data_IF_492746328119
#
_entry.id   IF_492746328119
#
_cell.length_a   1.000
_cell.length_b   1.000
_cell.length_c   1.000
_cell.angle_alpha   90.00
_cell.angle_beta   90.00
_cell.angle_gamma   90.00
#
_symmetry.space_group_name_H-M   'P 1'
#
loop_
_entity.id
_entity.type
_entity.pdbx_description
1 polymer ?
#
# COMPACT_ATOMS: atom_id res chain seq x y z
N UNK A 1 -6.96 46.99 73.00
CA UNK A 1 -6.78 47.40 72.31
C UNK A 1 -5.69 46.97 71.10
N UNK A 2 -5.47 45.93 70.86
CA UNK A 2 -5.10 45.55 69.52
C UNK A 2 -5.86 44.60 68.27
N UNK A 3 -5.95 45.68 67.34
CA UNK A 3 -6.55 44.89 65.88
C UNK A 3 -5.34 43.77 65.14
N UNK A 4 -5.75 42.32 64.84
CA UNK A 4 -5.01 41.41 64.32
C UNK A 4 -5.62 41.64 62.35
N UNK A 5 -4.29 41.93 62.06
CA UNK A 5 -5.11 42.07 60.78
C UNK A 5 -5.15 40.55 60.04
N UNK A 6 -6.57 40.84 59.24
CA UNK A 6 -6.75 39.58 58.18
C UNK A 6 -5.93 39.42 56.97
N UNK A 7 -4.49 38.32 56.91
CA UNK A 7 -3.88 38.43 55.58
C UNK A 7 -4.65 37.61 54.31
N UNK A 8 -5.10 38.55 53.53
CA UNK A 8 -5.50 38.21 52.38
C UNK A 8 -5.43 36.60 52.05
N UNK A 9 -6.63 36.11 51.28
CA UNK A 9 -6.35 34.86 50.60
C UNK A 9 -5.42 34.72 48.87
N UNK A 10 -4.59 35.48 49.03
CA UNK A 10 -3.61 35.54 47.71
C UNK A 10 -3.09 34.11 47.05
N UNK A 11 -2.56 33.39 48.53
CA UNK A 11 -2.04 31.56 47.70
C UNK A 11 -2.80 31.00 46.70
N UNK A 12 -3.93 30.80 47.11
CA UNK A 12 -5.13 30.04 45.81
C UNK A 12 -5.05 30.94 44.16
N UNK A 13 -5.48 32.29 44.52
CA UNK A 13 -5.17 33.01 43.01
C UNK A 13 -3.80 33.30 42.39
N UNK A 14 -2.55 32.87 43.11
CA UNK A 14 -1.40 33.02 42.63
C UNK A 14 -1.52 31.52 41.45
N UNK A 15 -1.86 29.91 42.54
CA UNK A 15 -1.73 28.93 42.23
C UNK A 15 -2.96 29.03 40.91
N UNK A 16 -4.06 29.26 40.55
CA UNK A 16 -4.83 29.20 39.43
C UNK A 16 -4.26 29.82 38.50
N UNK A 17 -3.51 31.29 38.66
CA UNK A 17 -2.90 32.28 37.62
C UNK A 17 -1.98 30.79 37.24
N UNK A 18 -0.87 30.31 37.68
CA UNK A 18 0.02 29.31 37.46
C UNK A 18 -0.73 28.49 36.60
N UNK A 19 -1.32 27.79 37.01
CA UNK A 19 -2.33 26.70 36.46
C UNK A 19 -2.84 26.93 35.20
N UNK A 20 -3.64 28.25 34.55
CA UNK A 20 -3.89 28.83 33.29
C UNK A 20 -2.76 29.05 32.85
N UNK A 21 -1.53 29.90 32.98
CA UNK A 21 -0.56 29.72 32.09
C UNK A 21 0.04 28.54 31.51
N UNK A 22 0.19 27.65 32.52
CA UNK A 22 0.79 26.09 31.84
C UNK A 22 0.09 25.57 30.90
N UNK A 23 -1.46 25.79 31.50
CA UNK A 23 -2.43 25.27 30.40
C UNK A 23 -2.46 25.84 28.70
N UNK A 24 -2.51 27.44 28.94
CA UNK A 24 -2.35 27.98 27.75
C UNK A 24 -0.82 27.80 27.28
N UNK A 25 0.51 27.91 27.70
CA UNK A 25 1.39 27.36 26.66
C UNK A 25 1.38 25.47 26.68
N UNK A 26 0.64 24.97 26.98
CA UNK A 26 0.34 23.65 26.11
C UNK A 26 -0.66 23.97 25.20
N UNK A 27 -1.55 24.64 25.16
CA UNK A 27 -2.60 25.06 23.71
C UNK A 27 -1.59 25.47 22.82
N UNK A 28 -0.57 26.46 23.51
CA UNK A 28 -0.08 27.17 22.42
C UNK A 28 1.38 25.86 21.94
N UNK A 29 1.10 24.99 22.18
CA UNK A 29 2.36 23.78 21.82
C UNK A 29 3.73 24.17 22.53
N UNK A 30 4.00 24.77 22.45
CA UNK A 30 5.34 25.68 23.45
C UNK A 30 5.84 24.36 24.63
N UNK A 31 5.15 23.89 25.35
CA UNK A 31 5.87 23.16 27.00
C UNK A 31 5.66 21.50 26.09
N UNK A 32 4.54 21.21 25.52
CA UNK A 32 4.35 19.41 25.01
C UNK A 32 3.98 19.66 23.71
N UNK A 33 4.71 20.44 22.63
CA UNK A 33 4.37 20.01 21.25
C UNK A 33 4.40 19.12 20.98
N UNK A 34 3.07 18.53 20.80
CA UNK A 34 2.96 17.15 19.92
C UNK A 34 3.83 17.54 18.82
N UNK A 35 5.24 16.91 18.29
CA UNK A 35 5.77 16.71 17.61
C UNK A 35 4.80 16.44 16.36
N UNK A 36 4.80 17.74 15.34
CA UNK A 36 4.19 17.50 14.38
C UNK A 36 4.67 16.84 13.52
N UNK A 37 4.09 15.12 13.07
CA UNK A 37 4.38 14.22 12.42
C UNK A 37 4.30 15.05 10.86
N UNK A 38 5.52 15.95 11.10
CA UNK A 38 6.03 15.99 9.43
C UNK A 38 5.99 14.88 8.49
N UNK A 39 5.31 14.70 7.70
CA UNK A 39 5.56 13.39 6.90
C UNK A 39 7.19 13.37 6.61
N UNK A 40 7.85 12.60 6.66
CA UNK A 40 9.23 12.68 6.52
C UNK A 40 8.92 12.77 4.88
N UNK A 41 10.27 13.33 4.78
CA UNK A 41 9.99 13.71 2.75
C UNK A 41 9.48 12.31 2.10
N UNK A 42 8.60 13.02 1.56
CA UNK A 42 7.96 12.53 0.45
C UNK A 42 8.62 12.61 -1.09
N UNK A 43 9.32 11.23 -1.41
CA UNK A 43 9.99 11.60 -2.97
C UNK A 43 8.50 11.42 -3.60
N UNK A 44 8.56 12.74 -4.33
CA UNK A 44 7.34 12.93 -5.22
C UNK A 44 8.05 11.72 -6.65
N UNK A 45 7.37 11.03 -6.96
CA UNK A 45 8.45 10.46 -7.72
C UNK A 45 7.63 10.96 -9.43
N UNK A 46 8.66 11.22 -10.80
CA UNK A 46 8.20 12.21 -11.95
C UNK A 46 7.06 11.13 -12.09
N UNK A 47 6.04 11.74 -13.24
CA UNK A 47 4.82 10.98 -13.60
C UNK A 47 5.88 10.03 -14.50
N UNK A 48 5.67 8.86 -14.25
CA UNK A 48 6.12 7.36 -14.98
C UNK A 48 5.15 7.30 -16.22
N UNK A 49 6.31 7.17 -17.53
CA UNK A 49 5.15 6.84 -18.89
C UNK A 49 6.08 5.73 -19.39
N UNK A 50 5.31 4.95 -20.52
CA UNK A 50 5.74 4.55 -21.60
C UNK A 50 5.56 4.88 -22.93
N UNK A 51 6.29 4.70 -24.06
CA UNK A 51 5.83 5.54 -25.08
C UNK A 51 5.60 3.45 -26.01
N UNK A 52 4.46 3.23 -26.62
CA UNK A 52 4.26 2.26 -27.50
C UNK A 52 5.17 2.51 -29.15
N UNK A 53 5.90 0.98 -28.99
CA UNK A 53 7.04 0.66 -29.80
C UNK A 53 6.50 1.16 -31.40
N UNK A 54 4.94 0.57 -31.63
CA UNK A 54 4.28 0.92 -33.01
C UNK A 54 3.25 2.28 -32.99
N UNK A 55 2.98 2.67 -32.08
CA UNK A 55 1.61 3.86 -31.90
C UNK A 55 1.97 5.57 -31.98
N UNK A 56 4.00 5.13 -31.11
CA UNK A 56 4.67 6.25 -30.38
C UNK A 56 3.67 7.19 -29.34
N UNK A 57 2.42 6.48 -29.03
CA UNK A 57 1.42 7.54 -28.32
C UNK A 57 2.17 6.88 -26.40
N UNK A 58 1.76 8.11 -25.81
CA UNK A 58 2.46 8.09 -24.46
C UNK A 58 1.39 7.64 -23.40
N UNK A 59 1.80 6.33 -22.88
CA UNK A 59 0.86 5.49 -21.62
C UNK A 59 1.46 6.06 -20.73
N UNK A 60 0.96 6.99 -19.39
CA UNK A 60 1.15 7.24 -18.40
C UNK A 60 0.40 6.54 -17.04
N UNK A 61 1.66 5.72 -16.72
CA UNK A 61 0.63 4.53 -14.97
C UNK A 61 1.18 5.19 -14.24
N UNK A 62 0.76 5.04 -12.97
CA UNK A 62 0.78 5.52 -11.41
C UNK A 62 0.25 4.36 -10.64
N UNK A 63 -0.14 4.77 -9.45
CA UNK A 63 -0.70 3.83 -8.45
C UNK A 63 -1.95 3.85 -7.96
N UNK A 64 -2.51 5.08 -9.01
CA UNK A 64 -3.93 5.02 -8.74
C UNK A 64 -5.10 4.81 -10.09
N UNK A 65 -3.73 4.05 -11.25
CA UNK A 65 -4.71 3.73 -12.24
C UNK A 65 -5.31 2.91 -11.68
N UNK A 66 -6.18 2.20 -12.55
CA UNK A 66 -7.46 0.43 -12.52
C UNK A 66 -6.85 -0.14 -13.09
N UNK A 67 -5.81 -0.74 -12.54
CA UNK A 67 -5.49 -2.14 -12.31
C UNK A 67 -6.06 -3.65 -12.39
N UNK A 68 -6.30 -4.29 -13.47
CA UNK A 68 -6.60 -5.56 -12.91
C UNK A 68 -5.56 -6.54 -12.91
N UNK A 69 -6.18 -7.36 -11.63
CA UNK A 69 -5.85 -8.54 -11.28
C UNK A 69 -6.14 -9.89 -11.60
N UNK A 70 -5.65 -10.71 -11.82
CA UNK A 70 -6.56 -12.25 -12.16
C UNK A 70 -5.99 -13.28 -11.49
N UNK A 71 -6.86 -13.89 -10.95
CA UNK A 71 -5.95 -15.03 -9.95
C UNK A 71 -7.31 -16.25 -10.18
N UNK A 72 -6.94 -16.91 -8.33
CA UNK A 72 -7.31 -18.10 -8.37
C UNK A 72 -6.54 -19.39 -8.18
N UNK A 73 -6.80 -20.45 -7.57
CA UNK A 73 -6.23 -21.68 -7.92
C UNK A 73 -5.69 -21.87 -9.02
N UNK A 74 -4.23 -22.00 -9.59
CA UNK A 74 -3.56 -22.69 -10.41
C UNK A 74 -4.69 -23.89 -11.06
N UNK A 75 -5.11 -24.05 -13.02
CA UNK A 75 -5.74 -25.15 -13.26
C UNK A 75 -7.05 -24.33 -13.11
N UNK A 76 -7.78 -23.41 -12.53
CA UNK A 76 -9.18 -22.91 -12.76
C UNK A 76 -9.20 -21.82 -14.05
N UNK A 77 -8.66 -21.83 -15.04
CA UNK A 77 -8.61 -21.14 -16.06
C UNK A 77 -8.13 -19.70 -15.99
N UNK A 78 -7.51 -19.61 -14.93
CA UNK A 78 -6.60 -18.21 -14.89
C UNK A 78 -6.26 -17.48 -16.01
N UNK A 79 -5.60 -18.38 -17.45
CA UNK A 79 -5.07 -18.19 -18.26
C UNK A 79 -5.71 -17.91 -19.50
N UNK A 80 -7.05 -18.38 -19.54
CA UNK A 80 -8.07 -18.07 -20.52
C UNK A 80 -8.35 -16.95 -20.56
N UNK A 81 -8.39 -16.42 -18.99
CA UNK A 81 -9.26 -15.22 -18.91
C UNK A 81 -8.21 -14.17 -19.12
N UNK A 82 -7.28 -14.07 -18.97
CA UNK A 82 -6.21 -12.83 -19.32
C UNK A 82 -6.31 -13.00 -20.35
N UNK A 83 -6.66 -14.47 -21.45
CA UNK A 83 -6.34 -14.27 -23.04
C UNK A 83 -7.43 -13.28 -23.14
N UNK A 84 -8.44 -14.02 -22.81
CA UNK A 84 -9.80 -12.96 -23.31
C UNK A 84 -9.78 -11.91 -23.15
N UNK A 85 -8.92 -10.98 -22.13
CA UNK A 85 -8.91 -9.24 -21.63
C UNK A 85 -7.35 -9.23 -22.59
N UNK A 86 -6.62 -9.92 -23.26
CA UNK A 86 -5.47 -9.27 -24.16
C UNK A 86 -6.30 -9.32 -25.13
N UNK A 87 -7.15 -9.99 -25.82
CA UNK A 87 -7.72 -9.37 -26.98
C UNK A 87 -8.28 -8.21 -27.34
N UNK A 88 -8.93 -7.54 -26.19
CA UNK A 88 -9.54 -6.02 -25.85
C UNK A 88 -8.52 -5.35 -26.61
N UNK A 89 -8.24 -4.11 -27.42
CA UNK A 89 -7.94 -3.16 -27.85
C UNK A 89 -7.20 -2.51 -26.79
N UNK A 90 -7.67 -1.77 -25.84
CA UNK A 90 -7.41 -1.15 -24.51
C UNK A 90 -7.21 -1.84 -23.14
N UNK A 91 -6.90 -3.12 -22.88
CA UNK A 91 -6.68 -4.21 -22.00
C UNK A 91 -5.12 -5.02 -22.91
N UNK A 92 -4.15 -4.57 -21.97
CA UNK A 92 -3.27 -5.92 -21.52
C UNK A 92 -2.50 -6.31 -20.25
N UNK A 93 -2.96 -7.29 -19.95
CA UNK A 93 -2.36 -8.78 -19.28
C UNK A 93 -1.05 -9.14 -19.03
N UNK A 94 -0.61 -9.55 -20.17
CA UNK A 94 0.32 -10.16 -21.08
C UNK A 94 0.78 -11.15 -19.88
N UNK A 95 2.57 -12.54 -19.83
CA UNK A 95 2.13 -13.74 -19.06
C UNK A 95 2.44 -13.68 -17.99
N UNK A 96 2.36 -14.70 -16.88
CA UNK A 96 2.81 -14.63 -15.87
C UNK A 96 3.93 -14.24 -15.35
N UNK A 97 4.14 -13.22 -14.15
CA UNK A 97 5.45 -12.44 -14.16
C UNK A 97 6.52 -13.20 -12.84
N UNK A 98 5.37 -14.19 -11.98
CA UNK A 98 6.38 -14.98 -11.04
C UNK A 98 6.98 -14.22 -9.86
N UNK A 99 7.71 -12.91 -10.07
CA UNK A 99 8.08 -12.21 -9.47
C UNK A 99 7.19 -11.53 -8.19
N UNK A 100 6.34 -10.81 -8.89
CA UNK A 100 5.24 -10.28 -8.01
C UNK A 100 4.60 -10.85 -6.84
N UNK A 101 3.98 -12.33 -6.88
CA UNK A 101 3.54 -13.05 -5.81
C UNK A 101 4.88 -13.22 -5.06
N UNK A 102 6.01 -13.48 -5.52
CA UNK A 102 7.00 -14.05 -4.73
C UNK A 102 7.37 -12.92 -3.42
N UNK A 103 7.65 -11.51 -3.84
CA UNK A 103 7.94 -10.07 -3.26
C UNK A 103 6.44 -9.97 -2.45
N UNK A 104 5.31 -10.30 -2.47
CA UNK A 104 4.49 -9.85 -1.91
C UNK A 104 4.26 -11.11 -1.01
N UNK A 105 4.73 -12.38 -0.96
CA UNK A 105 4.88 -13.29 0.01
C UNK A 105 6.04 -13.13 0.98
N UNK A 106 7.30 -12.52 0.22
CA UNK A 106 8.50 -11.85 0.92
C UNK A 106 7.59 -11.05 2.33
N UNK A 107 7.20 -9.58 2.13
CA UNK A 107 6.63 -8.53 2.77
C UNK A 107 5.57 -9.29 3.27
N UNK A 108 4.70 -10.70 3.40
CA UNK A 108 3.57 -11.15 4.35
C UNK A 108 4.55 -11.81 5.51
N UNK A 109 6.02 -12.64 5.33
CA UNK A 109 6.64 -12.83 6.45
C UNK A 109 7.12 -12.11 6.70
N UNK A 110 7.92 -10.85 6.61
CA UNK A 110 7.97 -9.73 7.62
C UNK A 110 7.08 -8.91 8.52
N UNK A 111 5.80 -8.90 7.65
CA UNK A 111 4.66 -8.81 8.61
C UNK A 111 4.21 -9.75 9.51
N UNK A 112 4.37 -10.92 9.30
CA UNK A 112 3.81 -11.77 10.12
C UNK A 112 4.78 -12.10 11.41
N UNK A 113 6.04 -11.81 11.33
CA UNK A 113 6.89 -11.81 12.46
C UNK A 113 7.33 -10.36 12.71
N UNK A 114 6.73 -10.66 14.23
CA UNK A 114 6.47 -9.24 15.39
C UNK A 114 8.09 -8.84 15.50
N UNK A 115 8.91 -9.88 15.73
CA UNK A 115 10.31 -9.67 16.05
C UNK A 115 10.66 -8.36 15.20
N UNK A 116 10.70 -9.33 13.78
CA UNK A 116 11.12 -8.74 12.49
C UNK A 116 9.91 -7.22 12.20
N UNK A 117 8.90 -7.18 12.93
CA UNK A 117 8.95 -5.88 12.41
C UNK A 117 9.35 -5.00 13.08
N UNK A 118 9.57 -5.03 14.53
CA UNK A 118 10.21 -4.22 15.74
C UNK A 118 11.62 -3.40 14.89
N UNK A 119 12.22 -4.77 14.45
CA UNK A 119 13.27 -4.51 13.80
C UNK A 119 13.77 -3.56 12.52
N UNK A 120 12.38 -3.63 11.92
CA UNK A 120 12.52 -2.96 10.64
C UNK A 120 11.79 -1.42 11.40
N UNK A 121 11.45 -1.53 12.17
CA UNK A 121 10.58 -0.03 12.72
C UNK A 121 11.59 0.55 13.29
N UNK A 122 12.46 -0.01 14.44
CA UNK A 122 13.57 0.70 14.90
C UNK A 122 14.94 0.62 14.30
N UNK A 123 14.67 0.37 13.16
CA UNK A 123 15.67 0.90 11.70
C UNK A 123 15.11 1.60 10.99
N UNK A 124 14.53 2.27 11.13
CA UNK A 124 13.29 3.32 10.54
C UNK A 124 12.51 3.05 8.96
N UNK A 125 12.59 1.91 9.08
CA UNK A 125 11.66 0.85 7.81
C UNK A 125 10.34 0.58 8.53
N UNK A 126 9.44 2.10 8.33
CA UNK A 126 8.27 1.93 8.57
C UNK A 126 7.04 1.31 7.47
N UNK A 127 5.79 1.07 7.44
CA UNK A 127 4.96 -0.04 7.10
C UNK A 127 4.97 1.42 5.53
N UNK A 128 4.63 2.50 5.75
CA UNK A 128 4.83 3.06 4.56
C UNK A 128 5.89 3.51 3.48
N UNK A 129 6.82 3.28 3.92
CA UNK A 129 8.27 3.07 3.30
C UNK A 129 8.27 1.60 2.35
N UNK A 130 8.41 0.19 3.08
CA UNK A 130 8.08 -0.90 2.62
C UNK A 130 6.55 -1.09 1.65
N UNK A 131 5.63 -0.24 1.48
CA UNK A 131 4.51 -0.48 0.63
C UNK A 131 4.63 0.29 0.09
N UNK A 132 5.49 1.45 -0.23
CA UNK A 132 5.95 2.65 -1.25
C UNK A 132 6.90 1.91 -2.40
N UNK A 133 7.77 1.26 -1.65
CA UNK A 133 8.80 0.27 -2.48
C UNK A 133 8.39 -1.19 -3.24
N UNK A 134 7.45 -1.40 -2.49
CA UNK A 134 6.78 -2.69 -3.24
C UNK A 134 5.41 -2.55 -3.99
N UNK A 135 5.00 -1.16 -3.67
CA UNK A 135 4.04 -0.43 -5.33
C UNK A 135 4.71 0.14 -6.58
N UNK A 136 5.79 0.21 -6.20
CA UNK A 136 6.99 0.89 -6.99
C UNK A 136 7.54 -0.29 -7.72
N UNK A 137 7.97 -1.30 -7.28
CA UNK A 137 8.84 -2.59 -7.85
C UNK A 137 7.75 -3.45 -8.79
N UNK A 138 5.92 -3.69 -8.07
CA UNK A 138 5.04 -4.28 -9.15
C UNK A 138 4.50 -3.66 -10.01
N UNK A 139 4.54 -2.13 -9.82
CA UNK A 139 3.54 -1.18 -10.78
C UNK A 139 4.88 -1.41 -11.96
N UNK A 140 6.24 -0.99 -11.55
CA UNK A 140 7.08 -1.23 -13.02
C UNK A 140 7.48 -2.54 -13.80
N UNK A 141 7.33 -3.55 -12.67
CA UNK A 141 6.87 -5.14 -13.75
C UNK A 141 5.69 -5.02 -14.50
N UNK A 142 4.69 -4.81 -13.94
CA UNK A 142 3.33 -4.29 -15.00
C UNK A 142 3.24 -3.68 -16.02
N UNK A 143 3.82 -2.51 -15.90
CA UNK A 143 3.80 -1.50 -16.63
C UNK A 143 4.71 -1.98 -17.91
N UNK A 144 6.11 -2.52 -17.92
CA UNK A 144 6.89 -2.90 -18.40
C UNK A 144 7.44 -4.07 -19.00
N UNK A 145 6.62 -5.05 -18.51
CA UNK A 145 6.89 -6.83 -18.77
C UNK A 145 6.56 -7.03 -20.47
N UNK A 146 5.35 -6.26 -20.67
CA UNK A 146 5.28 -6.14 -22.28
C UNK A 146 4.46 -5.16 -22.73
N UNK A 147 3.67 -5.37 -23.84
CA UNK A 147 3.39 -3.80 -24.50
C UNK A 147 2.42 -2.78 -23.56
N UNK A 148 2.75 -1.56 -23.71
CA UNK A 148 1.72 -0.61 -23.31
C UNK A 148 0.47 -0.87 -23.58
N UNK A 149 -0.71 -0.45 -22.62
CA UNK A 149 -2.02 -0.47 -22.75
C UNK A 149 -2.16 0.80 -22.11
N UNK A 150 -3.83 0.88 -22.27
CA UNK A 150 -4.57 2.14 -21.42
C UNK A 150 -5.17 1.53 -19.56
N UNK A 151 -5.64 0.04 -20.16
CA UNK A 151 -5.42 -0.50 -18.66
C UNK A 151 -4.58 -1.88 -18.68
N UNK A 152 -3.89 -1.58 -17.43
CA UNK A 152 -2.98 -2.85 -17.80
C UNK A 152 -3.71 -3.40 -16.42
N UNK A 153 -3.32 -5.19 -16.77
CA UNK A 153 -3.68 -6.45 -15.74
C UNK A 153 -2.81 -7.48 -15.70
N UNK A 154 -2.44 -7.81 -14.33
CA UNK A 154 -1.55 -8.70 -13.98
C UNK A 154 -2.48 -9.92 -13.70
N UNK A 155 -1.91 -11.27 -14.00
CA UNK A 155 -2.23 -12.68 -14.22
C UNK A 155 -1.35 -13.57 -13.65
N UNK A 156 -1.49 -13.47 -12.05
CA UNK A 156 0.12 -14.64 -11.16
C UNK A 156 -1.46 -15.18 -10.32
N UNK A 157 -1.70 -16.06 -10.48
CA UNK A 157 -2.80 -16.99 -9.24
C UNK A 157 -2.31 -16.48 -8.21
N UNK A 158 -1.30 -16.73 -7.60
CA UNK A 158 -1.38 -16.74 -6.10
C UNK A 158 -1.84 -15.40 -5.39
N UNK A 159 -1.34 -14.34 -6.16
CA UNK A 159 -1.56 -12.89 -5.91
C UNK A 159 -2.71 -12.27 -5.58
N UNK A 160 -3.80 -13.14 -5.69
CA UNK A 160 -4.93 -12.83 -4.89
C UNK A 160 -5.39 -13.42 -3.39
N UNK A 161 -3.91 -14.26 -3.03
CA UNK A 161 -4.41 -14.41 -1.36
C UNK A 161 -3.86 -12.94 -0.76
N UNK A 162 -3.45 -12.25 -1.49
CA UNK A 162 -2.65 -10.91 -0.84
C UNK A 162 -3.69 -9.64 -1.42
N UNK A 163 -4.94 -10.15 -2.13
CA UNK A 163 -6.01 -9.34 -2.49
C UNK A 163 -6.21 -8.17 -1.24
N UNK A 164 -5.94 -7.95 -0.39
CA UNK A 164 -6.60 -6.67 0.70
C UNK A 164 -5.35 -6.00 0.47
N UNK A 165 -4.26 -6.84 0.89
CA UNK A 165 -2.95 -5.79 1.02
C UNK A 165 -2.60 -5.10 -0.90
N UNK A 166 -2.84 -5.94 -1.82
CA UNK A 166 -2.62 -5.30 -2.87
C UNK A 166 -3.92 -4.10 -3.48
N UNK A 167 -5.17 -3.89 -2.54
CA UNK A 167 -6.11 -2.65 -2.49
C UNK A 167 -5.50 -1.75 -1.93
N UNK A 168 -4.48 -1.94 -0.54
CA UNK A 168 -3.82 -1.09 -0.08
C UNK A 168 -2.65 -0.08 -0.52
N UNK A 169 -1.93 -1.02 -1.47
CA UNK A 169 -1.04 -0.79 -2.72
C UNK A 169 -1.51 0.01 -3.71
N UNK A 170 -2.79 -0.60 -4.11
CA UNK A 170 -3.10 0.02 -5.64
C UNK A 170 -4.69 0.57 -5.38
N UNK A 171 -5.31 1.43 -4.76
CA UNK A 171 -6.62 1.44 -4.12
C UNK A 171 -7.60 1.27 -5.79
N UNK A 172 -7.34 1.66 -6.60
CA UNK A 172 -7.95 1.50 -7.48
C UNK A 172 -8.48 0.43 -8.25
N UNK A 173 -8.01 -0.28 -7.56
CA UNK A 173 -7.29 -2.11 -8.89
C UNK A 173 -9.42 -2.66 -8.52
N UNK A 174 -8.62 -4.19 -9.49
CA UNK A 174 -10.43 -4.42 -9.67
C UNK A 174 -9.41 -5.84 -9.88
N UNK A 175 -10.59 -7.28 -8.87
CA UNK A 175 -9.70 -8.28 -9.11
C UNK A 175 -10.75 -9.07 -10.14
N UNK A 176 -10.54 -10.21 -10.45
CA UNK A 176 -11.21 -11.16 -10.93
C UNK A 176 -10.95 -12.60 -10.59
N UNK A 177 -11.59 -12.96 -9.45
CA UNK A 177 -11.28 -14.67 -8.91
C UNK A 177 -11.48 -15.57 -9.84
N UNK A 178 -10.89 -16.26 -10.49
CA UNK A 178 -11.46 -17.64 -11.23
C UNK A 178 -11.82 -18.71 -9.72
N UNK A 179 -13.08 -19.08 -10.25
CA UNK A 179 -13.56 -20.17 -9.53
C UNK A 179 -13.53 -21.63 -10.34
N UNK A 180 -13.42 -22.61 -10.37
CA UNK A 180 -13.71 -23.62 -11.25
C UNK A 180 -14.06 -24.83 -10.36
N UNK A 181 -14.55 -25.73 -10.47
CA UNK A 181 -14.80 -27.50 -9.77
C UNK A 181 -13.49 -27.98 -8.82
N UNK A 182 -13.14 -27.74 -7.80
CA UNK A 182 -12.25 -28.43 -7.33
C UNK A 182 -11.40 -29.42 -7.84
N UNK A 183 -12.39 -30.55 -8.16
CA UNK A 183 -12.57 -31.97 -8.61
C UNK A 183 -11.78 -31.81 -10.20
N UNK A 184 -12.14 -30.68 -10.91
CA UNK A 184 -11.66 -30.71 -12.23
C UNK A 184 -10.65 -29.88 -11.97
N UNK A 185 -9.85 -28.67 -11.26
CA UNK A 185 -8.87 -27.96 -11.42
C UNK A 185 -7.81 -29.63 -10.45
N UNK A 186 -8.03 -29.75 -9.24
CA UNK A 186 -7.04 -31.18 -9.00
C UNK A 186 -6.82 -32.12 -9.94
N UNK A 187 -8.06 -32.89 -11.19
CA UNK A 187 -7.55 -33.62 -11.75
C UNK A 187 -6.66 -32.96 -12.75
N UNK A 188 -6.91 -31.69 -13.36
CA UNK A 188 -6.11 -31.15 -14.36
C UNK A 188 -4.58 -30.72 -14.01
N UNK A 189 -4.23 -30.81 -12.39
CA UNK A 189 -3.33 -30.29 -11.87
C UNK A 189 -2.46 -31.71 -11.67
N UNK A 190 -3.26 -33.36 -11.36
CA UNK A 190 -2.41 -34.02 -11.13
C UNK A 190 -2.04 -34.75 -12.97
N UNK A 191 -3.26 -34.62 -13.66
CA UNK A 191 -3.02 -35.45 -14.89
C UNK A 191 -1.96 -34.86 -16.31
N UNK A 192 -1.62 -33.72 -15.46
CA UNK A 192 -0.89 -32.91 -16.64
C UNK A 192 0.37 -32.49 -15.96
N UNK A 193 1.28 -33.22 -15.53
CA UNK A 193 2.42 -33.44 -15.14
C UNK A 193 3.81 -33.61 -16.14
#
# INVERSE_FOLDING_TARGET
MFLSSRSGRKGPIACLVGLLLIFALYQLGIICGSTRYMPTAMMVSKEKYVIGPFDRKTYTYDRYMPLIFIGGVPRSGTTLMRAMLDAHPDVRCGQETRVIPRILQMKMHWSKSEKENVRLTEAGISKEVIDSAIAAFCLEIIARHAEPAPRLCNKDPLTLKMGSYILELFPNAKFIFMVRDGRATVHSIISRK
#
